data_IF_743433550891
#
_entry.id   IF_743433550891
#
_cell.length_a   1.000
_cell.length_b   1.000
_cell.length_c   1.000
_cell.angle_alpha   90.00
_cell.angle_beta   90.00
_cell.angle_gamma   90.00
#
_symmetry.space_group_name_H-M   'P 1'
#
loop_
_entity.id
_entity.type
_entity.pdbx_description
1 polymer ?
#
# COMPACT_ATOMS: atom_id res chain seq x y z
N UNK A 1 -106.12 -2.01 -43.77
CA UNK A 1 -105.23 -3.22 -43.22
C UNK A 1 -104.05 -3.13 -43.69
N UNK A 2 -103.63 -2.90 -44.62
CA UNK A 2 -102.08 -2.63 -45.13
C UNK A 2 -101.33 -1.83 -44.47
N UNK A 3 -101.71 -0.66 -44.05
CA UNK A 3 -101.02 0.63 -43.31
C UNK A 3 -100.52 -0.23 -41.92
N UNK A 4 -100.75 -0.99 -41.13
CA UNK A 4 -100.86 -1.45 -40.38
C UNK A 4 -99.39 -2.64 -40.10
N UNK A 5 -99.79 -3.29 -41.14
CA UNK A 5 -99.11 -3.80 -41.51
C UNK A 5 -97.19 -3.48 -41.75
N UNK A 6 -97.35 -2.24 -42.56
CA UNK A 6 -95.70 -1.84 -42.67
C UNK A 6 -95.12 -1.27 -41.90
N UNK A 7 -96.83 -0.38 -40.91
CA UNK A 7 -96.32 0.14 -39.33
C UNK A 7 -95.63 -0.87 -38.75
N UNK A 8 -96.06 -1.91 -38.74
CA UNK A 8 -95.30 -3.41 -37.55
C UNK A 8 -93.97 -3.37 -38.20
N UNK A 9 -94.18 -3.66 -39.56
CA UNK A 9 -92.61 -3.81 -40.11
C UNK A 9 -91.68 -2.86 -39.91
N UNK A 10 -91.98 -2.03 -39.76
CA UNK A 10 -90.80 -0.33 -39.92
C UNK A 10 -90.45 -0.68 -38.01
N UNK A 11 -91.48 -0.68 -37.32
CA UNK A 11 -91.36 -0.89 -35.69
C UNK A 11 -89.95 -2.25 -35.35
N UNK A 12 -90.58 -3.28 -35.73
CA UNK A 12 -89.20 -4.13 -36.31
C UNK A 12 -87.83 -4.30 -36.58
N UNK A 13 -87.83 -3.58 -37.72
CA UNK A 13 -86.82 -2.93 -38.79
C UNK A 13 -85.87 -1.88 -37.41
N UNK A 14 -86.79 -0.98 -36.91
CA UNK A 14 -85.99 -0.16 -35.54
C UNK A 14 -85.34 -1.20 -34.64
N UNK A 15 -86.16 -1.62 -34.24
CA UNK A 15 -85.69 -3.12 -33.20
C UNK A 15 -84.67 -3.36 -33.37
N UNK A 16 -84.68 -3.80 -34.91
CA UNK A 16 -83.55 -4.88 -35.01
C UNK A 16 -82.09 -3.69 -35.41
N UNK A 17 -82.42 -2.53 -35.93
CA UNK A 17 -80.98 -1.64 -35.96
C UNK A 17 -80.35 -1.50 -34.68
N UNK A 18 -81.15 -1.16 -33.11
CA UNK A 18 -81.15 -0.86 -32.45
C UNK A 18 -80.27 -1.98 -31.66
N UNK A 19 -81.28 -3.05 -31.89
CA UNK A 19 -80.12 -4.36 -31.41
C UNK A 19 -78.87 -4.70 -31.81
N UNK A 20 -78.59 -4.35 -33.33
CA UNK A 20 -77.36 -4.44 -34.15
C UNK A 20 -76.19 -3.10 -33.66
N UNK A 21 -76.80 -1.66 -33.50
CA UNK A 21 -75.87 -0.58 -32.98
C UNK A 21 -75.16 -0.94 -31.63
N UNK A 22 -76.25 -1.50 -31.04
CA UNK A 22 -75.92 -1.75 -29.63
C UNK A 22 -74.95 -3.03 -28.95
N UNK A 23 -74.84 -4.20 -30.33
CA UNK A 23 -73.97 -5.16 -30.23
C UNK A 23 -72.89 -4.49 -30.95
N UNK A 24 -72.49 -3.41 -31.88
CA UNK A 24 -71.23 -2.91 -32.41
C UNK A 24 -70.75 -2.44 -31.24
N UNK A 25 -71.91 -1.47 -30.82
CA UNK A 25 -70.96 -0.83 -29.43
C UNK A 25 -70.27 -1.60 -28.26
N UNK A 26 -71.13 -2.96 -28.12
CA UNK A 26 -69.99 -3.57 -27.37
C UNK A 26 -68.64 -4.96 -27.65
N UNK A 27 -68.85 -4.43 -28.87
CA UNK A 27 -67.50 -4.95 -29.71
C UNK A 27 -66.62 -4.56 -29.42
N UNK A 28 -67.00 -2.83 -29.81
CA UNK A 28 -66.07 -2.04 -29.89
C UNK A 28 -65.90 -1.49 -28.35
N UNK A 29 -66.29 -2.57 -27.75
CA UNK A 29 -65.87 -2.32 -26.07
C UNK A 29 -64.74 -3.19 -26.00
N UNK A 30 -64.83 -4.15 -26.26
CA UNK A 30 -63.67 -5.88 -26.10
C UNK A 30 -62.86 -5.27 -26.76
N UNK A 31 -62.83 -4.44 -27.93
CA UNK A 31 -62.02 -4.80 -28.78
C UNK A 31 -60.64 -3.67 -28.22
N UNK A 32 -61.16 -2.42 -27.27
CA UNK A 32 -60.35 -1.94 -26.74
C UNK A 32 -59.63 -2.23 -25.33
N UNK A 33 -60.77 -3.07 -24.77
CA UNK A 33 -60.66 -4.01 -23.65
C UNK A 33 -58.99 -5.35 -23.93
N UNK A 34 -59.33 -5.51 -25.27
CA UNK A 34 -58.16 -6.49 -25.78
C UNK A 34 -56.77 -5.52 -25.65
N UNK A 35 -56.93 -4.77 -26.79
CA UNK A 35 -56.15 -3.18 -26.43
C UNK A 35 -55.41 -3.27 -25.06
N UNK A 36 -56.09 -2.48 -24.58
CA UNK A 36 -55.97 -2.49 -23.23
C UNK A 36 -54.63 -3.41 -22.42
N UNK A 37 -55.56 -4.79 -22.50
CA UNK A 37 -54.99 -6.07 -21.62
C UNK A 37 -53.50 -6.25 -22.55
N UNK A 38 -53.22 -6.13 -23.76
CA UNK A 38 -51.62 -6.32 -24.60
C UNK A 38 -51.22 -4.94 -24.25
N UNK A 39 -51.69 -4.20 -23.81
CA UNK A 39 -50.68 -3.38 -23.15
C UNK A 39 -50.15 -3.49 -22.13
N UNK A 40 -50.65 -3.75 -21.38
CA UNK A 40 -50.69 -4.00 -19.88
C UNK A 40 -49.48 -5.17 -19.58
N UNK A 41 -50.02 -6.17 -20.71
CA UNK A 41 -48.99 -7.33 -20.70
C UNK A 41 -47.77 -7.19 -21.37
N UNK A 42 -47.32 -6.42 -22.13
CA UNK A 42 -46.35 -5.47 -22.87
C UNK A 42 -45.35 -5.06 -21.95
N UNK A 43 -46.10 -3.92 -20.97
CA UNK A 43 -45.91 -3.75 -19.83
C UNK A 43 -44.82 -4.03 -18.42
N UNK A 44 -45.56 -5.17 -18.10
CA UNK A 44 -45.38 -6.44 -17.43
C UNK A 44 -44.53 -6.90 -17.43
N UNK A 45 -43.83 -7.78 -19.22
CA UNK A 45 -42.59 -7.69 -19.94
C UNK A 45 -41.22 -7.57 -19.85
N UNK A 46 -41.84 -5.85 -19.93
CA UNK A 46 -40.92 -4.77 -20.05
C UNK A 46 -40.20 -4.73 -18.75
N UNK A 47 -40.78 -4.99 -16.94
CA UNK A 47 -40.66 -5.09 -15.96
C UNK A 47 -39.71 -5.95 -15.44
N UNK A 48 -40.48 -6.92 -16.52
CA UNK A 48 -39.86 -8.43 -16.08
C UNK A 48 -38.13 -8.50 -16.12
N UNK A 49 -38.23 -7.99 -17.77
CA UNK A 49 -37.04 -8.22 -18.42
C UNK A 49 -35.94 -7.48 -17.50
N UNK A 50 -36.48 -6.02 -17.12
CA UNK A 50 -35.79 -4.98 -16.42
C UNK A 50 -35.04 -5.70 -15.14
N UNK A 51 -36.02 -6.21 -14.59
CA UNK A 51 -35.36 -6.72 -13.43
C UNK A 51 -34.69 -7.99 -13.44
N UNK A 52 -34.78 -8.69 -14.46
CA UNK A 52 -33.79 -9.60 -14.57
C UNK A 52 -32.04 -9.49 -14.68
N UNK A 53 -32.40 -7.97 -15.93
CA UNK A 53 -31.43 -7.73 -16.18
C UNK A 53 -30.47 -6.62 -15.27
N UNK A 54 -31.35 -6.19 -14.22
CA UNK A 54 -31.13 -5.37 -12.67
C UNK A 54 -30.10 -6.49 -11.81
N UNK A 55 -30.74 -7.96 -11.72
CA UNK A 55 -30.56 -9.16 -11.16
C UNK A 55 -28.80 -9.16 -11.42
N UNK A 56 -29.00 -9.64 -12.72
CA UNK A 56 -27.84 -10.23 -13.60
C UNK A 56 -26.48 -8.91 -13.59
N UNK A 57 -26.92 -7.71 -13.39
CA UNK A 57 -25.91 -6.43 -13.21
C UNK A 57 -25.45 -6.87 -11.97
N UNK A 58 -26.03 -6.72 -10.99
CA UNK A 58 -25.90 -7.34 -9.61
C UNK A 58 -24.97 -8.06 -9.62
N UNK A 59 -25.42 -9.44 -10.19
CA UNK A 59 -24.68 -10.31 -9.74
C UNK A 59 -22.73 -10.60 -10.34
N UNK A 60 -22.93 -9.68 -11.68
CA UNK A 60 -21.56 -9.21 -12.14
C UNK A 60 -21.07 -8.87 -11.54
N UNK A 61 -21.51 -6.95 -10.93
CA UNK A 61 -20.58 -5.95 -10.37
C UNK A 61 -19.86 -6.87 -9.38
N UNK A 62 -20.86 -8.00 -8.26
CA UNK A 62 -20.34 -8.69 -7.04
C UNK A 62 -18.87 -9.79 -7.02
N UNK A 63 -19.74 -10.00 -8.40
CA UNK A 63 -18.35 -10.88 -8.98
C UNK A 63 -17.09 -10.64 -8.90
N UNK A 64 -17.36 -9.18 -9.71
CA UNK A 64 -15.76 -8.12 -10.66
C UNK A 64 -15.11 -7.19 -8.92
N UNK A 65 -16.48 -6.82 -7.84
CA UNK A 65 -15.53 -6.43 -6.84
C UNK A 65 -14.79 -7.96 -6.01
N UNK A 66 -15.65 -9.06 -6.02
CA UNK A 66 -14.84 -10.19 -5.43
C UNK A 66 -13.07 -10.33 -6.44
N UNK A 67 -13.33 -10.13 -7.48
CA UNK A 67 -11.69 -10.55 -8.17
C UNK A 67 -10.88 -9.33 -8.11
N UNK A 68 -11.52 -7.85 -8.00
CA UNK A 68 -10.59 -6.70 -7.68
C UNK A 68 -9.80 -6.98 -6.63
N UNK A 69 -10.78 -7.68 -5.65
CA UNK A 69 -10.40 -7.33 -3.95
C UNK A 69 -9.28 -8.91 -4.17
N UNK A 70 -9.64 -9.68 -5.12
CA UNK A 70 -8.88 -11.37 -5.15
C UNK A 70 -7.26 -10.66 -5.95
N UNK A 71 -7.39 -9.53 -6.91
CA UNK A 71 -6.05 -8.82 -7.65
C UNK A 71 -5.36 -7.82 -6.80
N UNK A 72 -6.23 -7.07 -6.02
CA UNK A 72 -5.32 -6.08 -5.00
C UNK A 72 -4.67 -7.29 -4.18
N UNK A 73 -4.95 -7.99 -3.42
CA UNK A 73 -4.65 -8.52 -2.47
C UNK A 73 -3.13 -9.47 -3.48
N UNK A 74 -3.24 -9.64 -4.57
CA UNK A 74 -2.25 -10.82 -5.01
C UNK A 74 -1.04 -9.48 -5.61
N UNK A 75 -1.56 -8.74 -6.27
CA UNK A 75 -0.76 -7.02 -6.47
C UNK A 75 0.22 -7.01 -5.34
N UNK A 76 0.00 -7.09 -4.15
CA UNK A 76 0.92 -6.63 -3.19
C UNK A 76 2.05 -7.75 -2.57
N UNK A 77 1.51 -9.04 -3.55
CA UNK A 77 2.53 -9.93 -3.39
C UNK A 77 3.54 -10.27 -5.05
N UNK A 78 3.13 -9.92 -5.56
CA UNK A 78 4.02 -9.35 -6.72
C UNK A 78 4.89 -8.43 -6.91
N UNK A 79 5.46 -7.56 -5.67
CA UNK A 79 6.69 -6.88 -5.62
C UNK A 79 7.35 -7.90 -5.78
N UNK A 80 8.70 -8.13 -7.09
CA UNK A 80 9.15 -9.29 -7.00
C UNK A 80 10.27 -8.92 -5.80
N UNK A 81 10.81 -10.00 -4.73
CA UNK A 81 11.48 -9.42 -3.83
C UNK A 81 12.81 -9.02 -4.41
N UNK A 82 12.69 -7.61 -4.40
CA UNK A 82 14.17 -7.01 -4.64
C UNK A 82 15.11 -7.91 -3.77
N UNK A 83 15.99 -8.57 -3.69
CA UNK A 83 16.74 -8.73 -2.79
C UNK A 83 17.87 -7.76 -2.43
N UNK A 84 17.34 -6.85 -0.97
CA UNK A 84 18.57 -5.53 -1.00
C UNK A 84 20.36 -6.21 -1.19
N UNK A 85 20.62 -5.44 -2.28
CA UNK A 85 21.67 -5.41 -2.97
C UNK A 85 23.24 -4.94 -2.08
N UNK A 86 22.58 -4.62 -1.05
CA UNK A 86 23.22 -3.96 0.07
C UNK A 86 22.78 -4.43 1.32
N UNK A 87 24.02 -5.59 2.34
CA UNK A 87 23.47 -6.03 3.08
C UNK A 87 22.92 -4.94 4.37
N UNK A 88 22.07 -5.67 5.01
CA UNK A 88 21.32 -4.51 6.16
C UNK A 88 22.32 -4.68 7.54
N UNK A 89 23.13 -5.68 7.24
CA UNK A 89 24.23 -5.43 8.65
C UNK A 89 25.18 -6.65 8.50
N UNK A 90 26.52 -6.07 8.97
CA UNK A 90 26.67 -5.02 9.81
C UNK A 90 27.80 -4.21 8.89
N UNK A 91 27.83 -2.64 9.35
CA UNK A 91 28.41 -2.09 8.47
C UNK A 91 29.83 -2.06 8.61
N UNK A 92 30.32 -3.03 7.79
CA UNK A 92 31.90 -3.70 8.13
C UNK A 92 32.99 -2.28 8.13
N UNK A 93 33.18 -0.83 7.39
CA UNK A 93 33.09 0.13 8.02
C UNK A 93 33.45 0.75 9.14
N UNK A 94 32.26 0.83 10.08
CA UNK A 94 32.13 1.60 11.22
C UNK A 94 32.37 0.60 12.38
N UNK A 95 32.30 -0.49 12.32
CA UNK A 95 33.20 -1.54 13.20
C UNK A 95 34.60 -1.69 13.08
N UNK A 96 35.64 -1.26 11.93
CA UNK A 96 36.44 -1.23 11.91
C UNK A 96 37.37 0.04 11.89
N UNK A 97 36.60 1.67 11.67
CA UNK A 97 37.07 2.56 12.76
C UNK A 97 37.03 2.28 14.09
N UNK A 98 36.02 1.47 14.66
CA UNK A 98 35.30 2.00 16.22
C UNK A 98 36.89 0.94 16.56
N UNK A 99 37.24 -0.19 15.77
CA UNK A 99 38.62 -0.99 16.32
C UNK A 99 40.14 -0.29 16.28
N UNK A 100 40.39 0.55 15.01
CA UNK A 100 41.51 1.32 14.69
C UNK A 100 41.21 2.49 16.25
N UNK A 101 40.08 3.07 16.47
CA UNK A 101 40.25 3.87 17.73
C UNK A 101 40.60 3.48 18.92
N UNK A 102 39.82 2.38 19.42
CA UNK A 102 40.02 1.46 20.28
C UNK A 102 41.73 0.95 20.34
N UNK A 103 41.91 0.25 19.31
CA UNK A 103 43.73 -0.18 19.22
C UNK A 103 44.66 1.19 19.59
N UNK A 104 44.41 1.94 19.26
CA UNK A 104 45.25 3.38 19.42
C UNK A 104 44.73 3.99 21.08
N UNK A 105 43.64 4.31 21.53
CA UNK A 105 43.82 4.37 22.81
C UNK A 105 43.98 3.52 23.65
N UNK A 106 43.81 1.48 23.65
CA UNK A 106 44.61 0.95 24.21
C UNK A 106 46.20 0.53 24.57
N UNK A 107 46.64 0.86 23.21
CA UNK A 107 48.41 1.14 23.07
C UNK A 107 48.73 2.44 23.76
N UNK A 108 47.83 3.53 23.68
CA UNK A 108 48.20 4.37 24.69
C UNK A 108 48.51 3.98 25.70
N UNK A 109 47.46 3.62 26.55
CA UNK A 109 47.49 3.09 28.03
C UNK A 109 48.68 2.03 28.64
N UNK A 110 48.54 1.19 27.22
CA UNK A 110 50.04 0.48 27.81
C UNK A 110 51.35 1.12 27.43
N UNK A 111 51.27 1.96 27.21
CA UNK A 111 52.54 3.04 26.38
C UNK A 111 52.60 3.72 27.94
N UNK A 112 51.89 4.42 28.38
CA UNK A 112 51.85 5.33 29.75
C UNK A 112 52.48 4.15 31.18
N UNK A 113 51.66 2.98 31.13
CA UNK A 113 51.78 2.10 31.80
C UNK A 113 53.27 1.36 32.10
N UNK A 114 53.72 1.37 30.62
CA UNK A 114 55.29 1.32 30.44
C UNK A 114 55.86 2.75 31.03
N UNK A 115 55.38 3.70 30.87
CA UNK A 115 56.76 5.20 31.15
C UNK A 115 56.73 4.87 32.56
N UNK A 116 55.34 4.87 33.25
CA UNK A 116 55.31 4.85 34.56
C UNK A 116 56.11 3.65 35.50
N UNK A 117 56.28 2.60 34.90
CA UNK A 117 56.36 1.01 35.29
C UNK A 117 57.82 1.37 35.35
N UNK A 118 58.51 1.98 33.55
CA UNK A 118 60.04 2.12 34.23
C UNK A 118 60.58 3.17 34.75
N UNK A 119 60.94 2.87 36.14
CA UNK A 119 61.87 2.95 36.82
C UNK A 119 63.40 2.94 36.63
N UNK A 120 63.49 4.10 35.53
CA UNK A 120 64.87 4.17 34.90
C UNK A 120 66.01 4.70 36.02
N UNK A 121 66.17 4.08 37.04
CA UNK A 121 67.21 4.43 38.10
C UNK A 121 67.67 5.84 37.88
N UNK A 122 67.26 6.85 37.75
CA UNK A 122 68.32 7.86 37.77
C UNK A 122 69.03 8.94 38.44
N UNK A 123 68.59 8.53 39.72
CA UNK A 123 69.06 9.43 40.93
C UNK A 123 70.76 8.80 40.54
N UNK A 124 71.80 9.11 41.40
CA UNK A 124 73.47 8.72 41.46
C UNK A 124 73.26 7.36 42.70
N UNK A 125 71.92 8.54 43.86
CA UNK A 125 72.20 7.58 45.26
C UNK A 125 71.83 6.27 44.91
N UNK A 126 70.94 5.74 43.82
CA UNK A 126 70.45 4.45 43.63
C UNK A 126 70.66 3.56 43.00
N UNK A 127 71.79 4.07 41.81
CA UNK A 127 72.96 3.35 41.19
C UNK A 127 74.16 2.77 42.31
N UNK A 128 74.54 4.10 43.28
CA UNK A 128 75.14 3.48 44.64
C UNK A 128 75.24 2.46 45.29
N UNK A 129 73.46 2.30 46.07
CA UNK A 129 72.82 1.23 46.13
C UNK A 129 73.17 -0.12 45.36
N UNK A 130 73.03 -0.07 44.78
CA UNK A 130 73.38 -1.69 43.89
C UNK A 130 74.03 -2.02 43.48
N UNK A 131 75.16 -1.45 43.12
CA UNK A 131 76.45 -1.62 43.08
C UNK A 131 77.30 -1.61 44.39
N UNK A 132 77.36 -0.75 44.53
CA UNK A 132 77.67 -0.99 46.37
C UNK A 132 79.11 -0.14 46.63
N UNK A 133 79.96 0.32 44.93
CA UNK A 133 80.73 1.23 44.75
C UNK A 133 80.18 2.59 44.83
N UNK A 134 80.80 3.82 44.78
CA UNK A 134 80.73 4.82 44.88
C UNK A 134 80.60 5.74 44.29
N UNK A 135 79.74 6.39 43.26
CA UNK A 135 79.14 7.06 42.12
C UNK A 135 80.98 7.92 41.79
N UNK A 136 81.44 8.10 40.94
CA UNK A 136 83.04 8.42 40.76
C UNK A 136 82.99 9.25 39.61
N UNK A 137 81.71 9.60 38.47
CA UNK A 137 81.61 10.32 37.74
C UNK A 137 80.02 10.71 37.41
N UNK A 138 79.13 11.58 37.14
CA UNK A 138 78.26 11.35 36.69
C UNK A 138 78.45 12.31 35.32
N UNK A 139 77.69 11.29 34.04
CA UNK A 139 78.03 12.54 32.55
C UNK A 139 76.56 12.97 32.21
N UNK A 140 76.26 14.71 32.38
CA UNK A 140 75.09 15.52 32.36
C UNK A 140 74.91 15.19 30.77
N UNK A 141 73.81 14.69 30.19
CA UNK A 141 73.48 14.51 28.98
C UNK A 141 72.76 16.39 28.96
N UNK A 142 73.60 16.81 27.38
CA UNK A 142 73.14 17.46 26.91
C UNK A 142 72.35 17.52 26.08
N UNK A 143 71.05 18.24 25.94
CA UNK A 143 70.16 18.07 25.04
C UNK A 143 70.44 19.47 24.20
N UNK A 144 70.37 19.01 22.60
CA UNK A 144 70.90 19.96 21.40
C UNK A 144 69.25 20.37 21.60
N UNK A 145 69.15 21.67 22.07
CA UNK A 145 67.55 22.40 21.39
C UNK A 145 67.63 22.87 20.48
N UNK A 146 67.54 22.34 18.93
CA UNK A 146 67.74 22.76 17.83
C UNK A 146 67.09 24.11 16.82
N UNK A 147 67.74 24.84 16.76
CA UNK A 147 67.64 25.85 16.33
C UNK A 147 66.87 26.14 15.01
N UNK A 148 65.20 25.28 14.79
CA UNK A 148 64.81 25.26 13.57
C UNK A 148 63.49 26.53 13.52
N UNK A 149 63.03 27.22 14.77
CA UNK A 149 61.82 27.75 14.85
C UNK A 149 62.13 29.67 14.70
N UNK A 150 63.36 29.90 14.21
CA UNK A 150 63.03 31.55 13.59
C UNK A 150 63.55 31.44 12.19
N UNK A 151 63.02 30.74 11.10
CA UNK A 151 63.29 31.19 9.60
C UNK A 151 61.93 30.89 8.94
N UNK A 152 60.75 31.60 9.73
CA UNK A 152 59.44 31.77 8.74
C UNK A 152 58.70 33.11 9.89
N UNK A 153 58.64 33.96 10.14
CA UNK A 153 58.38 35.08 10.00
C UNK A 153 59.54 36.35 9.14
#
# INVERSE_FOLDING_TARGET
MAGADLAAAGAEIDRLTGFVAARDAELARMERADVDLRDIGLQIDIVTQNLKSMQGRYEQARADEQTDLARQVSVVQVAAASGSQRPVSPKRLIFAAAGILAGILLAGIVALLAILTNKTALTAEAAERRIGLPVLAAVPVYREDSEWAYAAR
#
